data_IF_963538786093
#
_entry.id   IF_963538786093
#
_cell.length_a   1.000
_cell.length_b   1.000
_cell.length_c   1.000
_cell.angle_alpha   90.00
_cell.angle_beta   90.00
_cell.angle_gamma   90.00
#
_symmetry.space_group_name_H-M   'P 1'
#
loop_
_entity.id
_entity.type
_entity.pdbx_description
1 polymer ?
#
# COMPACT_ATOMS: atom_id res chain seq x y z
N UNK A 1 -7.42 -29.16 -34.43
CA UNK A 1 -8.13 -28.02 -33.64
C UNK A 1 -7.10 -27.47 -32.82
N UNK A 2 -7.11 -25.97 -33.26
CA UNK A 2 -6.25 -25.37 -32.67
C UNK A 2 -6.71 -24.95 -31.12
N UNK A 3 -5.78 -25.43 -29.95
CA UNK A 3 -6.09 -25.18 -28.86
C UNK A 3 -5.64 -23.62 -28.11
N UNK A 4 -6.38 -22.79 -27.65
CA UNK A 4 -5.72 -21.71 -27.59
C UNK A 4 -5.07 -21.51 -26.55
N UNK A 5 -4.18 -20.39 -26.21
CA UNK A 5 -3.27 -20.23 -25.07
C UNK A 5 -4.09 -19.74 -24.50
N UNK A 6 -4.41 -20.54 -22.95
CA UNK A 6 -4.63 -19.86 -21.64
C UNK A 6 -3.38 -18.92 -20.95
N UNK A 7 -3.75 -17.73 -20.52
CA UNK A 7 -3.11 -16.94 -20.10
C UNK A 7 -2.92 -16.58 -18.85
N UNK A 8 -2.86 -16.88 -17.49
CA UNK A 8 -3.33 -16.13 -16.91
C UNK A 8 -2.42 -15.05 -15.75
N UNK A 9 -2.95 -14.07 -15.28
CA UNK A 9 -2.25 -13.20 -14.61
C UNK A 9 -3.00 -12.70 -13.15
N UNK A 10 -1.58 -12.83 -12.43
CA UNK A 10 -2.12 -12.68 -11.07
C UNK A 10 -1.67 -11.68 -10.30
N UNK A 11 -1.93 -10.49 -9.54
CA UNK A 11 -1.08 -9.78 -9.38
C UNK A 11 -1.15 -9.77 -7.90
N UNK A 12 -0.65 -9.56 -7.53
CA UNK A 12 -0.03 -9.88 -5.75
C UNK A 12 0.16 -8.28 -5.26
N UNK A 13 -0.97 -7.68 -4.22
CA UNK A 13 -0.76 -7.07 -3.95
C UNK A 13 -0.46 -6.82 -2.35
N UNK A 14 0.36 -6.60 -1.86
CA UNK A 14 1.42 -6.80 -0.82
C UNK A 14 1.61 -5.17 -0.06
N UNK A 15 1.83 -4.93 1.21
CA UNK A 15 2.41 -3.97 2.11
C UNK A 15 2.63 -5.12 3.76
N UNK A 16 3.94 -4.72 3.53
CA UNK A 16 4.51 -4.96 5.15
C UNK A 16 3.47 -4.21 6.24
N UNK A 17 3.44 -5.32 7.59
CA UNK A 17 2.62 -3.97 8.67
C UNK A 17 3.29 -2.73 8.71
N UNK A 18 2.96 -1.90 8.54
CA UNK A 18 3.69 -0.42 9.46
C UNK A 18 3.13 0.03 10.60
N UNK A 19 2.08 -0.42 11.25
CA UNK A 19 1.30 -0.41 12.43
C UNK A 19 2.24 -0.40 13.26
N UNK A 20 2.94 0.83 14.47
CA UNK A 20 3.73 0.40 15.48
C UNK A 20 2.76 -0.45 16.37
N UNK A 21 3.65 -1.72 17.12
CA UNK A 21 3.06 -2.05 18.49
C UNK A 21 3.62 -1.35 19.72
N UNK A 22 4.18 -0.39 19.86
CA UNK A 22 4.68 0.30 20.97
C UNK A 22 3.60 1.83 21.80
N UNK A 23 3.28 1.53 22.25
CA UNK A 23 2.52 2.73 23.46
C UNK A 23 1.37 3.09 22.98
N UNK A 24 0.28 2.92 24.24
CA UNK A 24 -0.84 3.51 24.43
C UNK A 24 -0.81 4.79 25.02
N UNK A 25 0.29 5.86 24.70
CA UNK A 25 0.80 7.07 25.12
C UNK A 25 0.95 8.34 24.38
N UNK A 26 0.65 8.01 23.19
CA UNK A 26 0.16 9.17 22.29
C UNK A 26 -0.46 8.68 21.38
N UNK A 27 -1.90 9.54 21.53
CA UNK A 27 -3.33 9.15 20.85
C UNK A 27 -3.36 8.58 19.44
N UNK A 28 -3.33 7.48 19.76
CA UNK A 28 -3.85 6.63 18.31
C UNK A 28 -3.35 6.34 17.11
N UNK A 29 -3.20 5.16 17.01
CA UNK A 29 -2.74 4.27 15.20
C UNK A 29 -1.51 5.59 14.55
N UNK A 30 -0.46 4.75 14.97
CA UNK A 30 1.09 5.50 14.83
C UNK A 30 1.50 4.68 13.71
N UNK A 31 1.23 4.93 12.09
CA UNK A 31 2.34 3.88 11.36
C UNK A 31 3.53 4.70 11.02
N UNK A 32 4.55 3.81 10.63
CA UNK A 32 5.78 4.18 10.44
C UNK A 32 6.05 4.65 9.16
N UNK A 33 5.15 4.23 7.95
CA UNK A 33 5.22 4.54 6.50
C UNK A 33 4.01 4.99 5.98
N UNK A 34 3.54 5.38 4.68
CA UNK A 34 2.66 6.27 4.19
C UNK A 34 2.10 4.75 3.05
N UNK A 35 2.99 4.09 2.84
CA UNK A 35 2.87 2.99 1.90
C UNK A 35 1.64 2.83 1.24
N UNK A 36 0.76 2.07 2.43
CA UNK A 36 -0.36 1.28 1.98
C UNK A 36 -1.47 2.32 1.75
N UNK A 37 -1.41 3.96 1.77
CA UNK A 37 -2.24 5.08 2.09
C UNK A 37 -1.84 5.47 0.79
N UNK A 38 -0.44 5.48 0.21
CA UNK A 38 0.37 5.81 -1.02
C UNK A 38 0.01 5.22 -2.20
N UNK A 39 0.09 3.95 -2.03
CA UNK A 39 -0.32 2.98 -2.90
C UNK A 39 -1.75 2.79 -3.35
N UNK A 40 -2.52 3.12 -2.14
CA UNK A 40 -4.24 2.65 -2.34
C UNK A 40 -4.64 3.91 -3.26
N UNK A 41 -4.16 4.89 -3.30
CA UNK A 41 -4.87 5.67 -3.96
C UNK A 41 -4.39 5.80 -5.91
N UNK A 42 -3.23 4.81 -6.07
CA UNK A 42 -2.76 4.90 -7.26
C UNK A 42 -2.45 3.43 -7.76
N UNK A 43 -2.42 2.31 -7.39
CA UNK A 43 -2.30 1.04 -7.63
C UNK A 43 -3.29 -0.35 -7.49
N UNK A 44 -4.19 0.23 -6.39
CA UNK A 44 -5.18 -1.23 -6.34
C UNK A 44 -6.67 -0.77 -7.00
N UNK A 45 -6.83 0.84 -7.28
CA UNK A 45 -7.76 0.54 -7.13
C UNK A 45 -8.17 0.52 -9.30
N UNK A 46 -7.51 1.74 -9.05
CA UNK A 46 -7.06 1.81 -10.26
C UNK A 46 -7.11 0.35 -11.40
N UNK A 47 -6.25 -0.46 -11.23
CA UNK A 47 -6.05 -1.37 -12.19
C UNK A 47 -7.42 -2.47 -11.82
N UNK A 48 -8.32 -2.47 -11.37
CA UNK A 48 -9.66 -3.06 -11.52
C UNK A 48 -10.76 -2.31 -12.05
N UNK A 49 -10.81 -0.52 -11.99
CA UNK A 49 -11.81 0.01 -12.67
C UNK A 49 -11.31 -0.15 -14.15
N UNK A 50 -9.95 0.06 -14.66
CA UNK A 50 -9.46 -0.50 -15.69
C UNK A 50 -9.72 -1.35 -16.49
N UNK A 51 -9.73 -2.45 -15.74
CA UNK A 51 -10.04 -3.96 -15.97
C UNK A 51 -11.71 -4.19 -16.27
N UNK A 52 -12.22 -3.64 -15.74
CA UNK A 52 -13.81 -3.31 -15.78
C UNK A 52 -14.52 -2.67 -17.27
N UNK A 53 -13.75 -1.94 -17.74
CA UNK A 53 -13.62 -1.80 -19.22
C UNK A 53 -13.16 -2.92 -20.17
N UNK A 54 -13.06 -4.09 -19.55
CA UNK A 54 -12.68 -4.73 -20.65
C UNK A 54 -13.82 -6.28 -20.09
N UNK A 55 -14.73 -6.46 -20.59
CA UNK A 55 -15.28 -7.25 -19.85
C UNK A 55 -15.04 -9.43 -20.40
N UNK A 56 -14.56 -9.08 -21.07
CA UNK A 56 -13.97 -10.25 -21.79
C UNK A 56 -12.72 -10.73 -20.57
N UNK A 57 -11.81 -9.96 -20.33
CA UNK A 57 -10.88 -10.47 -19.81
C UNK A 57 -10.61 -10.56 -18.62
N UNK A 58 -10.33 -11.64 -18.10
CA UNK A 58 -10.49 -11.83 -16.59
C UNK A 58 -9.06 -12.09 -16.05
N UNK A 59 -8.91 -11.85 -14.70
CA UNK A 59 -7.84 -11.44 -14.33
C UNK A 59 -7.88 -12.21 -12.45
N UNK A 60 -6.89 -12.55 -12.10
CA UNK A 60 -6.59 -12.83 -10.79
C UNK A 60 -6.01 -11.51 -9.65
N UNK A 61 -6.15 -11.45 -8.57
CA UNK A 61 -5.39 -10.52 -7.17
C UNK A 61 -5.81 -11.13 -6.36
N UNK A 62 -4.49 -11.27 -5.93
CA UNK A 62 -4.28 -11.72 -4.60
C UNK A 62 -4.21 -10.17 -3.35
N UNK A 63 -4.96 -10.27 -2.70
CA UNK A 63 -4.77 -9.48 -1.47
C UNK A 63 -4.08 -9.78 0.06
N UNK A 64 -3.03 -9.57 0.48
CA UNK A 64 -2.78 -9.96 1.85
C UNK A 64 -3.89 -9.01 2.79
N UNK A 65 -3.98 -9.99 4.02
CA UNK A 65 -4.56 -9.81 5.01
C UNK A 65 -4.72 -8.04 5.43
N UNK A 66 -3.10 -8.28 5.63
CA UNK A 66 -2.33 -6.76 6.84
C UNK A 66 -2.49 -5.73 5.79
N UNK A 67 -2.61 -5.90 4.24
CA UNK A 67 -2.65 -4.92 3.69
C UNK A 67 -4.10 -4.45 3.58
N UNK A 68 -5.28 -5.33 3.47
CA UNK A 68 -6.41 -4.43 3.95
C UNK A 68 -6.62 -4.26 4.78
N UNK A 69 -5.86 -4.92 6.80
CA UNK A 69 -6.42 -4.24 7.41
C UNK A 69 -5.76 -2.97 7.73
N UNK A 70 -4.67 -2.03 7.06
CA UNK A 70 -4.25 -1.17 7.24
C UNK A 70 -4.67 -0.26 5.99
N UNK A 71 -5.23 -0.90 5.07
CA UNK A 71 -6.78 0.62 4.61
C UNK A 71 -7.38 1.00 5.28
N UNK A 72 -8.29 -0.60 6.14
CA UNK A 72 -9.29 -0.06 6.91
C UNK A 72 -9.42 1.22 8.35
N UNK A 73 -7.69 0.95 8.74
CA UNK A 73 -7.43 1.88 9.90
C UNK A 73 -7.34 3.63 9.39
N UNK A 74 -6.89 3.73 7.66
CA UNK A 74 -6.44 4.74 7.36
C UNK A 74 -8.25 5.33 6.36
N UNK A 75 -9.12 4.31 6.35
CA UNK A 75 -10.59 4.77 6.15
C UNK A 75 -10.80 5.17 7.12
N UNK A 76 -11.40 4.75 7.89
CA UNK A 76 -11.98 5.01 9.33
C UNK A 76 -11.30 6.49 10.20
N UNK A 77 -9.35 6.94 9.37
CA UNK A 77 -9.31 8.33 9.76
C UNK A 77 -8.20 7.56 11.52
N UNK A 78 -8.12 6.30 11.98
CA UNK A 78 -7.77 6.06 12.83
C UNK A 78 -5.92 5.89 12.60
N UNK A 79 -5.24 5.61 11.37
CA UNK A 79 -3.97 5.07 10.98
C UNK A 79 -3.69 6.51 10.61
N UNK A 80 -2.14 7.09 11.42
CA UNK A 80 -1.52 8.51 11.27
C UNK A 80 0.09 7.88 10.58
N UNK A 81 0.14 8.24 9.72
CA UNK A 81 1.95 8.14 9.75
C UNK A 81 2.63 9.44 9.74
N UNK A 82 4.12 9.67 9.38
CA UNK A 82 4.63 10.81 9.62
C UNK A 82 4.20 11.97 8.26
N UNK A 83 4.07 11.33 7.51
CA UNK A 83 4.32 12.53 6.36
C UNK A 83 2.74 12.83 5.98
N UNK A 84 1.63 11.62 7.00
CA UNK A 84 0.54 12.37 6.84
C UNK A 84 -0.02 13.47 8.19
N UNK A 85 0.56 13.00 8.66
CA UNK A 85 0.40 13.60 10.18
C UNK A 85 1.01 15.35 9.52
N UNK A 86 2.22 15.18 9.17
CA UNK A 86 2.75 16.57 8.38
C UNK A 86 2.38 17.08 7.58
N UNK A 87 1.48 16.58 7.03
CA UNK A 87 0.74 17.43 5.69
C UNK A 87 -0.95 18.06 6.38
N UNK A 88 -1.09 17.60 7.61
CA UNK A 88 -2.20 18.07 8.30
C UNK A 88 -1.78 19.21 9.06
N UNK A 89 -0.46 19.38 9.16
CA UNK A 89 0.72 20.36 10.17
C UNK A 89 0.36 21.74 9.82
N UNK A 90 0.06 22.91 10.40
CA UNK A 90 -0.02 24.05 9.92
C UNK A 90 1.47 24.42 9.79
N UNK A 91 1.65 25.23 8.88
CA UNK A 91 3.38 25.48 8.45
C UNK A 91 3.76 26.07 9.26
N UNK A 92 3.03 27.16 9.86
CA UNK A 92 3.68 27.99 10.99
C UNK A 92 4.49 27.57 12.29
N UNK A 93 3.40 25.72 12.47
CA UNK A 93 4.14 25.53 13.42
C UNK A 93 4.58 23.94 13.25
N UNK A 94 5.56 24.49 11.94
CA UNK A 94 6.89 23.28 11.85
C UNK A 94 7.77 23.53 12.77
N UNK A 95 8.38 22.81 13.29
CA UNK A 95 9.31 22.73 13.60
C UNK A 95 10.88 22.70 12.86
N UNK A 96 11.76 22.84 13.66
CA UNK A 96 12.82 22.89 12.67
C UNK A 96 13.30 21.06 12.01
N UNK A 97 13.29 20.38 12.86
CA UNK A 97 13.20 18.74 12.78
C UNK A 97 12.06 18.35 11.24
N UNK A 98 11.21 18.75 11.52
CA UNK A 98 9.96 18.68 10.89
C UNK A 98 10.07 19.45 9.68
N UNK A 99 10.68 20.49 9.39
CA UNK A 99 11.22 20.81 7.98
C UNK A 99 12.49 20.13 7.36
N UNK A 100 13.06 19.58 7.93
CA UNK A 100 14.52 18.42 7.98
C UNK A 100 13.54 17.39 7.03
N UNK A 101 12.67 16.80 8.18
CA UNK A 101 11.72 15.56 7.86
C UNK A 101 11.11 15.73 6.31
N UNK A 102 10.43 17.10 5.94
CA UNK A 102 10.30 17.18 4.54
C UNK A 102 10.68 17.37 3.70
N UNK A 103 11.87 18.25 3.39
CA UNK A 103 12.99 18.08 2.68
C UNK A 103 13.51 16.96 1.97
N UNK A 104 13.67 16.06 3.30
CA UNK A 104 14.03 14.61 3.04
C UNK A 104 13.68 13.90 2.13
N UNK A 105 11.80 13.60 2.87
CA UNK A 105 11.20 12.55 2.55
C UNK A 105 10.03 13.32 1.23
N UNK A 106 9.63 14.37 1.26
CA UNK A 106 8.12 14.80 0.72
C UNK A 106 8.21 14.85 -1.05
N UNK A 107 9.74 14.29 -1.49
CA UNK A 107 10.06 13.82 -2.75
C UNK A 107 10.06 12.03 -2.65
N UNK A 108 9.39 11.12 -1.91
CA UNK A 108 9.47 10.08 -1.96
C UNK A 108 8.55 9.36 -2.70
N UNK A 109 9.01 9.59 -4.09
CA UNK A 109 8.26 9.35 -5.40
C UNK A 109 9.17 9.14 -6.47
N UNK A 110 8.53 8.74 -7.59
CA UNK A 110 9.70 8.54 -9.12
C UNK A 110 9.37 9.73 -9.42
N UNK A 111 10.69 9.94 -9.92
CA UNK A 111 10.84 11.58 -10.53
C UNK A 111 10.18 11.88 -11.83
N UNK A 112 10.67 11.28 -12.50
CA UNK A 112 9.73 11.42 -13.90
C UNK A 112 8.54 11.17 -14.18
N UNK A 113 7.89 10.55 -13.56
CA UNK A 113 6.64 10.23 -13.56
C UNK A 113 5.66 10.42 -12.49
N UNK A 114 6.04 11.29 -11.08
CA UNK A 114 4.83 11.74 -10.26
C UNK A 114 5.46 13.49 -9.84
N UNK A 115 6.96 13.49 -10.27
CA UNK A 115 7.66 14.79 -9.91
C UNK A 115 7.07 15.79 -10.86
N UNK A 116 8.40 15.13 -11.75
CA UNK A 116 8.30 16.09 -13.09
C UNK A 116 7.14 16.45 -13.98
N UNK A 117 5.96 15.89 -13.97
CA UNK A 117 4.97 16.35 -14.73
C UNK A 117 4.08 17.62 -13.83
N UNK A 118 4.37 17.60 -12.88
CA UNK A 118 3.76 18.73 -12.27
C UNK A 118 4.91 20.51 -11.90
N UNK A 119 4.93 21.15 -12.58
CA UNK A 119 5.86 22.43 -12.64
C UNK A 119 6.13 23.15 -11.05
N UNK A 120 5.14 23.10 -10.42
CA UNK A 120 5.74 23.58 -8.81
C UNK A 120 6.39 22.31 -8.49
N UNK A 121 6.18 21.10 -8.28
CA UNK A 121 6.76 19.97 -7.69
C UNK A 121 7.91 19.40 -8.54
N UNK A 122 8.35 19.90 -9.28
CA UNK A 122 9.56 19.86 -10.13
C UNK A 122 10.41 20.94 -9.52
N UNK A 123 10.27 21.95 -10.12
CA UNK A 123 10.77 23.08 -9.36
C UNK A 123 11.21 23.17 -7.48
N UNK A 124 10.53 22.76 -6.77
CA UNK A 124 11.01 22.50 -5.38
C UNK A 124 11.95 21.67 -5.17
N UNK A 125 11.64 20.20 -6.53
CA UNK A 125 12.55 19.39 -6.50
C UNK A 125 14.27 19.85 -7.34
N UNK A 126 13.80 20.85 -7.98
CA UNK A 126 14.95 21.45 -8.38
C UNK A 126 15.58 22.13 -7.16
N UNK A 127 14.64 22.64 -6.94
CA UNK A 127 15.68 23.57 -5.48
C UNK A 127 16.39 22.51 -5.06
N UNK A 128 16.09 21.71 -4.82
CA UNK A 128 16.78 20.73 -3.10
C UNK A 128 18.37 20.27 -3.86
N UNK A 129 18.11 19.63 -5.25
CA UNK A 129 19.15 18.91 -5.75
C UNK A 129 20.19 20.03 -6.27
N UNK A 130 20.15 21.08 -6.32
CA UNK A 130 20.54 22.34 -6.87
C UNK A 130 21.71 23.04 -6.19
N UNK A 131 20.39 23.70 -4.70
CA UNK A 131 21.00 24.38 -3.59
C UNK A 131 21.58 23.43 -2.17
N UNK A 132 20.80 22.24 -2.41
CA UNK A 132 21.22 20.98 -1.14
C UNK A 132 20.14 21.68 -0.72
N UNK A 133 19.96 20.55 0.66
CA UNK A 133 18.70 20.30 1.80
C UNK A 133 18.82 21.41 2.95
N UNK A 134 20.16 21.93 3.33
CA UNK A 134 20.31 22.76 4.37
C UNK A 134 20.47 24.49 3.89
N UNK A 135 20.43 24.74 2.01
CA UNK A 135 19.93 25.78 1.76
C UNK A 135 18.67 25.71 1.63
N UNK A 136 17.87 24.87 1.51
CA UNK A 136 16.75 24.85 1.39
C UNK A 136 15.76 24.89 2.84
N UNK A 137 16.30 24.39 3.57
CA UNK A 137 16.16 24.71 5.36
C UNK A 137 16.07 26.23 6.01
N UNK A 138 17.22 26.76 5.24
CA UNK A 138 17.22 28.10 5.71
C UNK A 138 16.11 29.03 4.73
N UNK A 139 16.20 28.94 3.21
CA UNK A 139 15.43 29.71 2.75
C UNK A 139 14.02 29.56 2.29
N UNK A 140 13.53 28.20 2.02
CA UNK A 140 12.06 28.00 1.73
C UNK A 140 11.37 28.62 2.62
N UNK A 141 10.17 29.24 2.26
CA UNK A 141 9.38 29.89 3.12
C UNK A 141 8.35 29.43 3.10
N UNK A 142 6.92 29.46 4.07
CA UNK A 142 5.87 28.67 4.48
C UNK A 142 5.51 28.21 3.59
N UNK A 143 5.01 28.70 2.11
CA UNK A 143 3.93 28.57 1.19
C UNK A 143 4.57 27.48 0.49
N UNK A 144 6.50 27.19 0.39
CA UNK A 144 7.35 26.58 -0.38
C UNK A 144 7.03 24.48 0.60
N UNK A 145 7.13 24.87 1.68
CA UNK A 145 6.68 23.64 2.88
C UNK A 145 4.76 23.49 2.00
N UNK A 146 4.43 24.64 2.32
CA UNK A 146 2.73 24.24 2.03
C UNK A 146 2.88 23.22 0.81
N UNK A 147 3.12 23.88 -0.37
CA UNK A 147 2.87 23.22 -1.55
C UNK A 147 3.76 22.08 -1.26
N UNK A 148 5.10 21.88 -1.27
CA UNK A 148 5.59 20.49 -1.48
C UNK A 148 4.71 19.40 -0.44
N UNK A 149 4.16 19.81 0.57
CA UNK A 149 3.68 18.86 1.67
C UNK A 149 1.89 18.46 1.08
N UNK A 150 1.05 19.73 0.05
CA UNK A 150 0.19 19.22 -0.66
C UNK A 150 0.50 17.99 -2.22
N UNK A 151 1.96 18.10 -2.77
CA UNK A 151 2.41 18.05 -4.25
C UNK A 151 2.81 16.43 -3.85
N UNK A 152 2.97 16.03 -2.43
CA UNK A 152 3.72 15.15 -2.32
C UNK A 152 2.61 14.25 -2.00
N UNK A 153 1.28 14.81 -1.72
CA UNK A 153 0.25 13.89 -1.63
C UNK A 153 -0.57 13.51 -3.02
N UNK A 154 -0.80 14.67 -3.57
CA UNK A 154 -1.73 15.02 -4.56
C UNK A 154 -1.29 14.03 -5.67
N UNK A 155 0.44 14.09 -5.88
CA UNK A 155 1.17 13.43 -6.90
C UNK A 155 0.83 11.95 -6.90
N UNK A 156 0.39 11.31 -5.93
CA UNK A 156 0.08 10.01 -5.76
C UNK A 156 -1.02 9.37 -5.96
N UNK A 157 -1.86 10.37 -6.50
CA UNK A 157 -3.45 10.12 -6.73
C UNK A 157 -3.36 9.62 -8.17
N UNK A 158 -3.92 8.95 -8.54
CA UNK A 158 -3.95 7.58 -10.19
C UNK A 158 -4.18 9.00 -11.08
N UNK A 159 -3.60 8.86 -12.30
CA UNK A 159 -4.36 10.03 -13.37
C UNK A 159 -5.71 9.86 -13.59
N UNK A 160 -6.35 8.44 -13.55
CA UNK A 160 -7.18 8.14 -13.84
C UNK A 160 -8.47 8.95 -13.01
N UNK A 161 -8.23 9.12 -11.44
CA UNK A 161 -8.71 10.45 -10.98
C UNK A 161 -8.88 11.45 -11.40
N UNK A 162 -8.02 12.30 -12.55
CA UNK A 162 -7.35 13.39 -12.40
C UNK A 162 -9.00 14.45 -13.09
N UNK A 163 -9.50 13.79 -13.74
CA UNK A 163 -10.98 14.19 -13.93
C UNK A 163 -12.32 14.63 -12.84
N UNK A 164 -11.95 14.04 -11.32
CA UNK A 164 -12.96 14.25 -10.48
C UNK A 164 -12.68 16.04 -10.39
N UNK A 165 -13.62 16.57 -10.22
CA UNK A 165 -13.92 17.71 -9.98
C UNK A 165 -13.00 18.79 -9.11
N UNK A 166 -12.81 17.89 -8.05
CA UNK A 166 -11.90 18.63 -6.77
C UNK A 166 -10.27 17.99 -6.88
N UNK A 167 -9.75 16.92 -7.50
CA UNK A 167 -8.64 16.83 -8.03
C UNK A 167 -8.07 17.64 -8.75
N UNK A 168 -8.84 17.93 -10.19
CA UNK A 168 -9.04 18.98 -11.36
C UNK A 168 -8.81 20.16 -11.01
N UNK A 169 -8.99 21.04 -9.82
CA UNK A 169 -8.87 22.53 -9.54
C UNK A 169 -8.02 22.01 -8.73
N UNK A 170 -7.44 21.49 -7.80
CA UNK A 170 -6.09 21.09 -7.43
C UNK A 170 -4.57 21.00 -8.05
N UNK A 171 -5.18 20.46 -9.10
CA UNK A 171 -4.28 19.97 -10.42
C UNK A 171 -3.96 21.72 -10.99
N UNK A 172 -5.02 22.30 -11.34
CA UNK A 172 -5.33 23.59 -11.76
C UNK A 172 -4.43 24.86 -11.01
N UNK A 173 -5.06 24.61 -9.50
CA UNK A 173 -4.69 25.68 -9.03
C UNK A 173 -2.78 25.34 -8.50
N UNK A 174 -2.46 24.39 -8.36
CA UNK A 174 -1.17 24.04 -8.42
C UNK A 174 0.04 24.78 -8.00
N UNK A 175 -0.65 25.56 -7.15
CA UNK A 175 1.23 26.63 -6.20
C UNK A 175 -0.12 27.09 -4.80
N UNK A 176 0.35 27.58 -3.91
CA UNK A 176 -0.45 28.13 -2.95
C UNK A 176 -1.31 27.40 -2.06
N UNK A 177 -1.21 25.73 -1.93
CA UNK A 177 -2.03 25.47 -1.25
C UNK A 177 -2.08 25.89 -0.08
N UNK A 178 -3.36 25.67 0.62
CA UNK A 178 -3.85 26.30 1.99
C UNK A 178 -4.07 24.73 2.82
N UNK A 179 -3.79 24.53 4.02
CA UNK A 179 -4.19 23.82 5.25
C UNK A 179 -5.48 23.19 4.75
N UNK A 180 -6.31 24.35 4.38
CA UNK A 180 -8.18 23.76 3.72
C UNK A 180 -7.68 22.56 2.75
N UNK A 181 -6.89 23.17 1.69
CA UNK A 181 -6.76 22.37 0.86
C UNK A 181 -5.90 20.55 1.09
N UNK A 182 -4.78 21.03 1.58
CA UNK A 182 -4.32 19.98 2.17
C UNK A 182 -5.40 18.41 3.04
N UNK A 183 -6.22 19.39 4.51
CA UNK A 183 -7.08 18.64 4.96
C UNK A 183 -8.53 17.50 3.84
N UNK A 184 -8.28 18.51 2.85
CA UNK A 184 -9.13 17.86 1.65
C UNK A 184 -8.75 16.61 0.69
N UNK A 185 -7.04 16.71 0.00
CA UNK A 185 -6.57 15.93 -0.44
C UNK A 185 -6.83 14.73 0.24
N UNK A 186 -6.26 14.69 1.52
CA UNK A 186 -6.33 13.74 2.41
C UNK A 186 -7.77 13.07 2.55
N UNK A 187 -8.61 13.70 2.05
CA UNK A 187 -10.23 13.83 2.80
C UNK A 187 -10.69 12.53 1.08
N UNK A 188 -10.01 13.21 0.10
CA UNK A 188 -10.65 12.62 -1.29
C UNK A 188 -9.46 11.54 -1.38
N UNK A 189 -8.27 10.92 -0.79
CA UNK A 189 -7.44 10.04 -0.64
C UNK A 189 -8.47 8.61 0.34
N UNK A 190 -9.03 9.00 1.72
CA UNK A 190 -9.70 8.51 1.94
C UNK A 190 -10.89 7.32 1.40
N UNK A 191 -11.86 8.86 0.39
CA UNK A 191 -12.46 8.65 -0.56
C UNK A 191 -12.23 6.98 -1.50
N UNK A 192 -11.14 7.50 -2.15
CA UNK A 192 -10.87 6.63 -2.73
C UNK A 192 -10.36 4.96 -2.37
N UNK A 193 -9.82 5.21 -1.11
CA UNK A 193 -9.11 4.10 -0.65
C UNK A 193 -10.60 3.07 0.11
N UNK A 194 -11.79 3.69 0.34
CA UNK A 194 -12.88 3.48 0.57
C UNK A 194 -13.70 3.00 -0.34
N UNK A 195 -13.44 2.80 -1.44
CA UNK A 195 -14.07 2.21 -2.64
C UNK A 195 -12.81 0.76 -3.11
N UNK A 196 -12.04 0.81 -2.97
CA UNK A 196 -10.97 -0.73 -2.84
C UNK A 196 -11.62 -2.09 -2.94
N UNK A 197 -11.60 -2.60 -2.23
CA UNK A 197 -12.59 -3.48 -1.09
C UNK A 197 -13.85 -3.77 -1.65
N UNK A 198 -14.69 -2.58 -1.86
CA UNK A 198 -16.19 -2.67 -2.80
C UNK A 198 -16.00 -3.30 -4.21
N UNK A 199 -15.09 -2.41 -4.35
CA UNK A 199 -15.19 -2.80 -6.18
C UNK A 199 -14.51 -3.75 -6.71
N UNK A 200 -13.32 -4.29 -5.96
CA UNK A 200 -13.01 -5.82 -6.30
C UNK A 200 -13.97 -6.72 -6.05
N UNK A 201 -14.84 -6.96 -4.33
CA UNK A 201 -15.82 -7.67 -4.34
C UNK A 201 -17.29 -7.86 -5.78
N UNK A 202 -17.51 -6.26 -5.79
CA UNK A 202 -18.18 -6.38 -7.24
C UNK A 202 -17.81 -6.93 -8.37
N UNK A 203 -16.57 -6.88 -8.90
CA UNK A 203 -16.03 -7.44 -9.76
C UNK A 203 -15.71 -8.80 -9.58
N UNK A 204 -15.70 -9.27 -8.48
CA UNK A 204 -15.29 -10.86 -8.02
C UNK A 204 -16.99 -11.36 -8.08
N UNK A 205 -17.78 -10.58 -7.67
CA UNK A 205 -19.88 -11.24 -8.05
C UNK A 205 -19.73 -11.46 -9.31
N UNK A 206 -19.54 -10.43 -10.18
CA UNK A 206 -19.35 -10.40 -11.54
C UNK A 206 -18.65 -11.42 -12.31
N UNK A 207 -17.41 -12.26 -11.89
CA UNK A 207 -16.69 -13.06 -12.31
C UNK A 207 -15.76 -12.75 -12.75
N UNK A 208 -15.47 -11.28 -13.11
CA UNK A 208 -14.35 -11.23 -14.19
C UNK A 208 -13.29 -11.28 -13.48
N UNK A 209 -13.13 -11.39 -11.81
CA UNK A 209 -12.01 -10.98 -10.91
C UNK A 209 -12.23 -12.04 -10.32
N UNK A 210 -10.97 -13.10 -10.16
CA UNK A 210 -10.42 -13.86 -8.89
C UNK A 210 -9.94 -13.45 -7.88
N UNK A 211 -10.22 -13.02 -6.77
CA UNK A 211 -9.33 -13.01 -5.08
C UNK A 211 -8.94 -14.36 -4.68
N UNK A 212 -7.58 -13.97 -4.35
CA UNK A 212 -6.92 -14.70 -3.36
C UNK A 212 -6.73 -14.22 -2.75
N UNK A 213 -6.16 -14.90 -1.14
CA UNK A 213 -5.74 -14.61 -0.23
C UNK A 213 -4.35 -15.32 -0.13
N UNK A 214 -3.49 -14.28 1.03
CA UNK A 214 -2.16 -15.01 1.69
C UNK A 214 -2.30 -15.16 3.13
N UNK A 215 -1.78 -16.22 3.87
CA UNK A 215 -1.50 -16.24 5.09
C UNK A 215 -1.15 -14.95 5.77
N UNK A 216 -1.91 -15.01 7.57
CA UNK A 216 -2.46 -13.46 7.38
C UNK A 216 -1.14 -12.36 7.85
N UNK A 217 0.08 -12.70 8.29
CA UNK A 217 0.60 -11.65 8.11
C UNK A 217 2.13 -11.90 6.98
N UNK A 218 1.76 -12.04 6.05
CA UNK A 218 2.55 -12.46 5.01
C UNK A 218 3.67 -13.63 5.40
N UNK A 219 4.10 -14.34 6.57
CA UNK A 219 5.21 -15.32 6.49
C UNK A 219 5.57 -16.27 5.52
N UNK A 220 6.53 -16.35 5.49
CA UNK A 220 7.06 -17.28 4.67
C UNK A 220 6.64 -18.82 5.46
N UNK A 221 5.90 -20.00 5.00
CA UNK A 221 5.42 -20.64 5.74
C UNK A 221 6.54 -21.59 6.00
N UNK A 222 6.97 -22.06 5.20
CA UNK A 222 8.16 -23.10 5.21
C UNK A 222 9.28 -23.15 6.08
N UNK A 223 9.26 -21.28 6.57
CA UNK A 223 10.29 -20.99 7.63
C UNK A 223 9.79 -21.27 8.76
N UNK A 224 8.65 -21.20 9.05
CA UNK A 224 7.54 -21.23 9.94
C UNK A 224 7.73 -22.58 10.63
N UNK A 225 8.10 -23.80 9.24
CA UNK A 225 8.24 -25.19 10.11
C UNK A 225 9.60 -25.51 10.42
N UNK A 226 10.93 -24.56 9.69
CA UNK A 226 11.77 -24.50 10.27
C UNK A 226 12.87 -23.76 9.36
N UNK A 227 13.35 -22.70 10.02
CA UNK A 227 14.47 -22.24 9.55
C UNK A 227 16.15 -23.10 8.75
N UNK A 228 15.71 -23.79 9.14
CA UNK A 228 16.55 -24.97 8.43
C UNK A 228 16.37 -25.39 6.77
N UNK A 229 15.13 -25.30 6.52
CA UNK A 229 14.36 -24.99 4.95
C UNK A 229 15.42 -24.45 4.57
N UNK A 230 15.52 -23.00 4.67
CA UNK A 230 16.36 -21.97 4.11
C UNK A 230 17.59 -23.02 3.11
N UNK A 231 18.24 -24.04 3.42
CA UNK A 231 19.07 -24.93 2.87
C UNK A 231 18.78 -25.77 2.02
N UNK A 232 17.25 -26.45 1.94
CA UNK A 232 16.74 -27.21 0.54
C UNK A 232 16.58 -26.27 -0.73
N UNK A 233 16.28 -24.75 -0.36
CA UNK A 233 16.41 -23.55 -1.38
C UNK A 233 17.47 -23.53 -1.68
N UNK A 234 18.45 -23.33 -0.63
CA UNK A 234 19.92 -22.91 -0.82
C UNK A 234 21.01 -23.35 0.07
N UNK A 235 21.29 -24.48 -0.16
CA UNK A 235 22.21 -25.34 0.38
C UNK A 235 23.71 -24.55 1.01
N UNK A 236 23.99 -23.09 0.43
CA UNK A 236 25.52 -22.86 1.24
C UNK A 236 24.68 -20.97 1.80
N UNK A 237 23.47 -21.29 2.42
CA UNK A 237 22.98 -20.08 2.40
C UNK A 237 23.54 -20.05 4.28
N UNK A 238 23.71 -18.79 5.16
CA UNK A 238 24.05 -18.66 6.10
C UNK A 238 22.74 -18.33 6.75
N UNK A 239 22.42 -19.48 7.76
CA UNK A 239 20.88 -19.46 8.42
C UNK A 239 21.55 -18.70 9.53
N UNK A 240 20.06 -18.03 10.40
CA UNK A 240 20.17 -17.92 11.69
C UNK A 240 20.73 -18.67 12.78
N UNK A 241 21.70 -18.13 13.71
CA UNK A 241 22.34 -19.24 14.70
C UNK A 241 21.22 -19.31 15.67
N UNK A 242 20.05 -19.19 16.13
CA UNK A 242 18.79 -19.95 16.84
C UNK A 242 17.88 -19.96 15.46
N UNK A 243 17.71 -21.68 15.64
CA UNK A 243 16.88 -22.17 14.39
C UNK A 243 15.86 -22.14 15.51
N UNK A 244 14.93 -21.26 14.33
CA UNK A 244 13.13 -20.93 14.49
C UNK A 244 12.47 -21.97 13.67
N UNK A 245 11.06 -22.45 14.92
CA UNK A 245 10.26 -24.28 14.38
C UNK A 245 8.97 -23.45 15.23
N UNK A 246 7.93 -22.89 14.89
CA UNK A 246 6.66 -22.47 15.28
C UNK A 246 5.82 -22.79 14.02
N UNK A 247 5.63 -24.30 13.71
CA UNK A 247 4.94 -24.74 12.59
C UNK A 247 3.69 -24.89 13.39
N UNK A 248 2.98 -24.58 14.69
CA UNK A 248 1.55 -24.18 15.09
C UNK A 248 1.07 -22.87 14.33
N UNK A 249 2.05 -22.25 14.07
CA UNK A 249 1.12 -20.56 13.60
C UNK A 249 0.68 -20.76 12.03
N UNK A 250 1.18 -21.90 11.34
CA UNK A 250 0.68 -21.93 10.05
C UNK A 250 -0.85 -22.25 9.95
N UNK A 251 -1.29 -22.95 10.59
CA UNK A 251 -2.99 -23.10 10.90
C UNK A 251 -3.45 -21.69 11.43
N UNK A 252 -3.25 -21.11 12.15
CA UNK A 252 -3.73 -19.50 12.79
C UNK A 252 -3.47 -18.43 11.80
N UNK A 253 -2.54 -18.52 10.58
CA UNK A 253 -2.19 -17.29 9.31
C UNK A 253 -3.31 -17.76 8.73
N UNK A 254 -3.70 -19.06 8.34
CA UNK A 254 -4.61 -19.56 7.56
C UNK A 254 -5.82 -19.30 7.83
N UNK A 255 -6.09 -19.37 9.16
CA UNK A 255 -7.84 -19.25 9.65
C UNK A 255 -8.07 -17.89 9.65
N UNK A 256 -7.13 -16.97 10.02
CA UNK A 256 -7.55 -15.64 10.25
C UNK A 256 -7.39 -15.08 8.83
N UNK A 257 -6.44 -15.78 7.72
CA UNK A 257 -6.96 -15.23 6.55
C UNK A 257 -8.07 -15.95 5.68
N UNK A 258 -8.49 -17.23 6.45
CA UNK A 258 -10.12 -17.28 5.21
C UNK A 258 -11.18 -16.34 6.16
N UNK A 259 -11.47 -16.43 7.68
CA UNK A 259 -12.18 -15.23 8.38
C UNK A 259 -12.31 -14.21 7.67
N UNK A 260 -11.47 -13.53 7.84
CA UNK A 260 -10.91 -11.78 7.07
C UNK A 260 -11.80 -11.89 5.48
N UNK A 261 -11.37 -13.18 4.93
CA UNK A 261 -11.37 -12.80 2.99
C UNK A 261 -12.93 -13.00 3.14
N UNK A 262 -13.58 -13.74 4.19
CA UNK A 262 -14.68 -14.44 4.00
C UNK A 262 -15.57 -12.88 4.44
N UNK A 263 -14.97 -12.29 5.36
CA UNK A 263 -15.81 -11.24 6.19
C UNK A 263 -15.91 -10.10 5.21
N UNK A 264 -14.90 -9.58 3.87
CA UNK A 264 -14.76 -8.82 3.29
C UNK A 264 -15.22 -8.86 1.52
N UNK A 265 -15.53 -10.33 1.33
CA UNK A 265 -15.84 -10.75 0.22
C UNK A 265 -17.37 -11.76 0.15
N UNK A 266 -17.59 -12.11 1.31
CA UNK A 266 -19.01 -12.73 1.73
C UNK A 266 -18.76 -14.05 1.27
N UNK A 267 -17.81 -14.76 0.43
CA UNK A 267 -17.64 -16.23 0.15
C UNK A 267 -16.29 -16.45 0.56
N UNK A 268 -16.15 -18.12 0.67
CA UNK A 268 -15.18 -18.52 1.19
C UNK A 268 -13.92 -18.20 -0.31
N UNK A 269 -12.75 -18.11 0.08
CA UNK A 269 -11.22 -17.63 -0.47
C UNK A 269 -11.11 -19.36 -1.63
N UNK A 270 -10.85 -19.19 -2.72
CA UNK A 270 -10.46 -20.38 -3.79
C UNK A 270 -9.28 -20.79 -3.67
N UNK A 271 -8.38 -19.86 -3.91
CA UNK A 271 -7.06 -20.32 -3.93
C UNK A 271 -6.27 -19.36 -2.77
N UNK A 272 -5.04 -19.81 -2.55
CA UNK A 272 -3.93 -18.93 -1.60
C UNK A 272 -2.87 -18.80 -2.57
N UNK A 273 -2.10 -17.28 -2.05
CA UNK A 273 -0.85 -17.14 -2.63
C UNK A 273 0.01 -17.36 -0.95
N UNK A 274 0.71 -18.04 -1.04
CA UNK A 274 2.11 -18.33 -0.70
C UNK A 274 3.13 -17.35 -0.56
N UNK A 275 3.12 -16.64 0.59
CA UNK A 275 3.94 -15.47 0.37
C UNK A 275 5.85 -15.80 0.26
N UNK A 276 5.80 -14.42 -0.76
CA UNK A 276 6.84 -14.93 -2.27
C UNK A 276 6.80 -16.57 -2.69
N UNK A 277 5.51 -16.76 -2.71
CA UNK A 277 5.61 -18.24 -3.68
C UNK A 277 6.68 -19.34 -2.73
N UNK A 278 6.79 -19.03 -1.69
CA UNK A 278 7.48 -19.94 -0.54
C UNK A 278 6.85 -21.43 -0.71
N UNK A 279 7.20 -22.75 -1.04
CA UNK A 279 6.47 -23.77 -0.77
C UNK A 279 7.55 -24.76 -0.17
N UNK A 280 6.93 -25.91 0.51
CA UNK A 280 7.70 -26.65 0.85
C UNK A 280 6.83 -28.46 0.98
N UNK A 281 6.77 -28.94 0.89
CA UNK A 281 6.42 -30.51 0.97
C UNK A 281 5.41 -30.21 2.51
N UNK A 282 5.78 -29.77 3.34
CA UNK A 282 5.79 -29.72 4.90
C UNK A 282 4.63 -28.83 5.29
N UNK A 283 4.41 -28.06 4.44
CA UNK A 283 3.43 -27.01 4.44
C UNK A 283 1.96 -27.49 3.45
N UNK A 284 1.92 -28.09 2.52
CA UNK A 284 1.13 -28.62 1.96
C UNK A 284 -0.16 -29.22 2.88
N UNK A 285 -0.38 -30.06 3.77
CA UNK A 285 -1.22 -30.88 4.36
C UNK A 285 -1.67 -29.27 4.89
N UNK A 286 -1.42 -28.74 5.57
CA UNK A 286 -2.24 -27.68 6.26
C UNK A 286 -2.74 -26.54 5.37
N UNK A 287 -2.61 -26.36 3.82
CA UNK A 287 -2.96 -25.60 2.95
C UNK A 287 -4.10 -26.32 2.57
N UNK A 288 -4.04 -27.94 2.35
CA UNK A 288 -5.38 -28.39 1.89
C UNK A 288 -6.29 -28.95 3.07
N UNK A 289 -5.70 -29.11 4.25
CA UNK A 289 -7.09 -29.20 5.18
C UNK A 289 -7.46 -28.22 5.60
N UNK A 290 -7.02 -26.91 5.77
CA UNK A 290 -7.49 -25.12 5.28
C UNK A 290 -8.56 -25.40 4.20
N UNK A 291 -8.84 -25.69 3.18
CA UNK A 291 -9.68 -26.04 2.52
C UNK A 291 -9.28 -25.07 1.11
N UNK A 292 -8.45 -24.71 1.04
CA UNK A 292 -7.51 -24.11 -0.09
C UNK A 292 -7.60 -24.87 -1.52
N UNK A 293 -7.76 -24.75 -2.80
CA UNK A 293 -8.20 -25.23 -3.95
C UNK A 293 -6.78 -25.21 -4.63
N UNK A 294 -5.68 -23.92 -4.86
CA UNK A 294 -5.21 -23.92 -5.56
C UNK A 294 -3.92 -22.62 -4.77
#
# INVERSE_FOLDING_TARGET
MSHPLYVAFIWHQHQPIYKSHKGASVASGQYHLPWVRLHGTKDYLDLVLLLESYPKLHQTVNLVPTLILQLEDYIDGTAFDPYLTLALTSTEQLTQHQKQFIIEHFFDANHYTLIDPHPRYRELYESRQDQGKEWCLNNWTLEDYSDLLAWHNLAWIDPLFWDDPDIARWLEQGRNFTLSDRQRIYSKQREILSRIIPQHRKMQDAGQLEITTSPYTHPILPLLVDTNYGHVAVPEMSLPQQRFQWEEDIPRHLQKAWQMYTEKFGRAPRGLWPSEQSVSPEILPYIAEAGFNW
#
